data_IF_330842118687
#
_entry.id   IF_330842118687
#
_cell.length_a   1.000
_cell.length_b   1.000
_cell.length_c   1.000
_cell.angle_alpha   90.00
_cell.angle_beta   90.00
_cell.angle_gamma   90.00
#
_symmetry.space_group_name_H-M   'P 1'
#
loop_
_entity.id
_entity.type
_entity.pdbx_description
1 polymer ?
#
# COMPACT_ATOMS: atom_id res chain seq x y z
N UNK A 1 3.25 5.73 15.00
CA UNK A 1 1.45 4.53 14.01
C UNK A 1 1.44 3.73 15.12
N UNK A 2 0.56 3.04 14.80
CA UNK A 2 -0.38 2.23 15.68
C UNK A 2 -1.31 1.24 14.79
N UNK A 3 -1.60 0.43 15.34
CA UNK A 3 -2.89 -0.53 14.68
C UNK A 3 -4.04 0.30 14.43
N UNK A 4 -4.90 -0.24 12.73
CA UNK A 4 -5.98 0.66 13.18
C UNK A 4 -5.66 1.75 11.96
N UNK A 5 -4.42 2.70 12.25
CA UNK A 5 -4.87 3.50 11.83
C UNK A 5 -4.54 4.18 10.10
N UNK A 6 -5.41 4.79 9.94
CA UNK A 6 -5.06 4.62 8.09
C UNK A 6 -4.02 5.26 7.85
N UNK A 7 -3.87 4.28 6.42
CA UNK A 7 -2.51 5.42 5.40
C UNK A 7 -3.04 4.79 3.94
N UNK A 8 -2.52 5.83 3.57
CA UNK A 8 -2.52 5.64 1.61
C UNK A 8 -1.57 5.28 0.96
N UNK A 9 -1.46 3.90 0.12
CA UNK A 9 -0.33 3.78 -0.55
C UNK A 9 -0.50 3.12 -2.15
N UNK A 10 0.19 3.33 -2.94
CA UNK A 10 0.20 2.61 -4.41
C UNK A 10 0.67 1.43 -3.59
N UNK A 11 -0.40 0.44 -4.20
CA UNK A 11 0.13 -0.84 -4.20
C UNK A 11 0.93 -1.88 -5.13
N UNK A 12 2.53 -2.29 -4.78
CA UNK A 12 3.22 -2.71 -5.42
C UNK A 12 2.75 -3.34 -6.79
N UNK A 13 1.70 -4.04 -6.61
CA UNK A 13 0.72 -4.66 -7.28
C UNK A 13 0.41 -4.02 -8.84
N UNK A 14 0.74 -2.56 -8.72
CA UNK A 14 -0.08 -2.03 -9.67
C UNK A 14 1.13 -0.97 -10.36
N UNK A 15 1.93 -1.53 -10.11
CA UNK A 15 3.26 -1.12 -10.70
C UNK A 15 3.54 -1.45 -11.93
N UNK A 16 2.89 -2.85 -12.47
CA UNK A 16 3.04 -3.23 -14.00
C UNK A 16 2.03 -2.44 -14.80
N UNK A 17 0.93 -2.19 -14.19
CA UNK A 17 -0.35 -1.33 -14.68
C UNK A 17 0.29 0.02 -16.09
N UNK A 18 1.76 0.51 -16.16
CA UNK A 18 2.21 1.12 -16.49
C UNK A 18 2.67 0.91 -17.88
N UNK A 19 3.29 -0.81 -17.98
CA UNK A 19 3.96 -0.70 -19.32
C UNK A 19 3.11 -0.59 -20.37
N UNK A 20 3.64 0.29 -21.60
CA UNK A 20 2.81 0.48 -22.38
C UNK A 20 2.48 1.99 -22.99
N UNK A 21 2.33 2.13 -23.94
CA UNK A 21 2.12 3.20 -25.19
C UNK A 21 1.31 4.46 -24.71
N UNK A 22 0.11 3.35 -23.73
CA UNK A 22 -0.46 4.49 -23.16
C UNK A 22 -0.53 5.37 -21.69
N UNK A 23 0.94 5.12 -21.07
CA UNK A 23 1.54 5.50 -20.01
C UNK A 23 1.08 7.45 -20.06
N UNK A 24 1.03 7.73 -20.93
CA UNK A 24 1.04 9.92 -21.63
C UNK A 24 -0.19 9.82 -21.10
N UNK A 25 -1.28 9.32 -21.13
CA UNK A 25 -2.41 9.49 -20.45
C UNK A 25 -3.06 9.24 -19.39
N UNK A 26 -2.64 10.00 -18.45
CA UNK A 26 -2.97 10.20 -16.87
C UNK A 26 -3.64 8.98 -15.58
N UNK A 27 -3.39 7.83 -16.17
CA UNK A 27 -3.42 6.95 -15.15
C UNK A 27 -2.51 7.41 -13.76
N UNK A 28 -2.76 7.99 -13.03
CA UNK A 28 -2.32 8.11 -11.75
C UNK A 28 -2.34 6.59 -10.95
N UNK A 29 -1.06 6.32 -10.90
CA UNK A 29 -0.97 4.84 -10.30
C UNK A 29 -2.51 4.84 -9.00
N UNK A 30 -2.94 3.68 -9.07
CA UNK A 30 -4.76 3.95 -8.21
C UNK A 30 -3.76 3.36 -6.49
N UNK A 31 -4.27 4.32 -5.55
CA UNK A 31 -3.43 4.18 -4.53
C UNK A 31 -4.53 4.05 -3.90
N UNK A 32 -4.53 3.07 -2.78
CA UNK A 32 -5.82 2.33 -2.48
C UNK A 32 -5.57 3.26 -0.84
N UNK A 33 -6.39 3.39 0.13
CA UNK A 33 -6.81 3.73 1.24
C UNK A 33 -7.11 2.94 2.59
N UNK A 34 -5.80 2.00 3.44
CA UNK A 34 -6.24 0.73 4.42
C UNK A 34 -5.85 1.75 5.73
N UNK A 35 -5.81 0.47 6.66
CA UNK A 35 -5.03 0.56 7.64
C UNK A 35 -3.78 -0.32 8.48
N UNK A 36 -2.91 0.35 9.51
CA UNK A 36 -2.41 -1.14 9.57
C UNK A 36 -2.89 -2.00 10.43
N UNK A 37 -2.72 -3.39 10.29
CA UNK A 37 -2.91 -4.50 10.85
C UNK A 37 -2.44 -5.25 11.49
N UNK A 38 -1.11 -5.15 11.22
CA UNK A 38 0.30 -5.32 12.18
C UNK A 38 1.00 -4.39 12.10
N UNK A 39 2.12 -4.77 13.74
CA UNK A 39 3.48 -4.00 13.65
C UNK A 39 4.19 -4.73 14.58
N UNK A 40 6.00 -4.54 13.73
CA UNK A 40 6.86 -6.10 13.98
C UNK A 40 7.24 -5.63 15.46
N UNK A 41 6.81 -6.50 16.43
CA UNK A 41 7.57 -6.38 18.05
C UNK A 41 8.30 -5.48 18.27
N UNK A 42 9.71 -6.01 17.36
CA UNK A 42 11.02 -4.86 17.25
C UNK A 42 10.91 -3.81 16.12
N UNK A 43 9.81 -3.25 16.14
CA UNK A 43 9.03 -1.90 15.38
C UNK A 43 10.21 -2.02 13.90
N UNK A 44 10.54 -2.88 13.03
CA UNK A 44 11.28 -3.26 11.79
C UNK A 44 10.46 -2.59 10.91
N UNK A 45 9.33 -3.26 10.61
CA UNK A 45 7.99 -2.77 9.88
C UNK A 45 6.65 -3.33 10.12
N UNK A 46 5.68 -2.88 9.46
CA UNK A 46 4.26 -2.72 9.71
C UNK A 46 3.48 -3.72 8.41
N UNK A 47 2.20 -3.99 8.66
CA UNK A 47 1.60 -4.62 7.75
C UNK A 47 0.37 -3.33 7.48
N UNK A 48 0.03 -3.17 5.97
CA UNK A 48 -0.84 -2.23 6.13
C UNK A 48 -2.57 -3.45 5.46
N UNK A 49 -3.56 -3.74 5.46
CA UNK A 49 -4.43 -4.15 4.52
C UNK A 49 -5.38 -2.69 4.13
N UNK A 50 -6.14 -3.26 2.26
CA UNK A 50 -7.01 -2.90 2.01
C UNK A 50 -8.00 -3.10 1.28
N UNK A 51 -9.08 -3.13 1.37
CA UNK A 51 -9.91 -3.73 0.37
C UNK A 51 -10.03 -3.03 -0.89
N UNK A 52 -9.82 -3.70 -2.48
CA UNK A 52 -10.01 -3.26 -3.25
C UNK A 52 -11.09 -4.14 -4.25
N UNK A 53 -12.05 -3.77 -4.12
CA UNK A 53 -13.24 -4.78 -4.91
C UNK A 53 -13.70 -5.26 -3.56
N UNK A 54 -13.70 -6.70 -4.16
CA UNK A 54 -13.99 -7.88 -3.65
C UNK A 54 -12.65 -8.34 -3.17
N UNK A 55 -11.80 -8.08 -3.21
CA UNK A 55 -9.73 -8.19 -2.72
C UNK A 55 -9.94 -7.83 -1.87
N UNK A 56 -8.37 -8.50 -0.87
CA UNK A 56 -7.95 -8.14 0.18
C UNK A 56 -6.37 -7.97 -0.42
N UNK A 57 -5.63 -6.99 -0.47
CA UNK A 57 -4.43 -6.55 -0.08
C UNK A 57 -3.77 -6.08 0.82
N UNK A 58 -2.65 -6.53 1.12
CA UNK A 58 -1.82 -7.04 1.95
C UNK A 58 -0.35 -6.35 1.71
N UNK A 59 0.36 -5.40 2.31
CA UNK A 59 1.80 -5.39 1.88
C UNK A 59 2.34 -4.67 3.28
N UNK A 60 3.58 -4.65 2.83
CA UNK A 60 4.68 -4.73 4.56
C UNK A 60 5.45 -3.17 3.96
N UNK A 61 5.48 -2.36 5.02
CA UNK A 61 6.44 -1.49 5.19
C UNK A 61 7.36 -1.22 6.18
N UNK A 62 8.93 -0.97 5.39
CA UNK A 62 9.47 -0.55 6.60
C UNK A 62 9.41 0.30 7.61
N UNK A 63 9.54 0.36 8.82
CA UNK A 63 9.49 1.57 9.92
C UNK A 63 10.42 2.31 9.69
N UNK A 64 10.37 3.73 9.12
CA UNK A 64 11.35 4.37 9.25
C UNK A 64 11.69 5.25 10.10
N UNK A 65 13.03 4.40 10.80
CA UNK A 65 13.65 5.46 12.31
C UNK A 65 13.80 6.80 11.81
N UNK A 66 13.00 7.53 11.73
CA UNK A 66 12.77 9.25 12.21
C UNK A 66 13.16 9.55 13.07
#
# INVERSE_FOLDING_TARGET
>A
MRKGQKITWTPSAFEHELSGERANRQRKLRSVTGRIVYIHPARRYYMAEAKVGNETIRECFPMENR
#
